data_IF_477162273087
#
_entry.id   IF_477162273087
#
_cell.length_a   1.000
_cell.length_b   1.000
_cell.length_c   1.000
_cell.angle_alpha   90.00
_cell.angle_beta   90.00
_cell.angle_gamma   90.00
#
_symmetry.space_group_name_H-M   'P 1'
#
loop_
_entity.id
_entity.type
_entity.pdbx_description
1 polymer ?
#
# COMPACT_ATOMS: atom_id res chain seq x y z
N UNK A 1 38.74 -8.70 -15.83
CA UNK A 1 38.04 -8.69 -14.14
C UNK A 1 37.55 -7.23 -14.10
N UNK A 2 37.85 -6.24 -13.62
CA UNK A 2 37.73 -5.09 -13.62
C UNK A 2 35.82 -4.68 -14.24
N UNK A 3 35.92 -4.92 -15.76
CA UNK A 3 35.08 -4.66 -16.30
C UNK A 3 34.13 -5.07 -15.77
N UNK A 4 34.02 -6.97 -15.58
CA UNK A 4 32.87 -7.40 -15.15
C UNK A 4 32.50 -7.34 -14.18
N UNK A 5 33.10 -7.27 -12.74
CA UNK A 5 32.73 -6.67 -11.54
C UNK A 5 32.26 -5.25 -11.35
N UNK A 6 32.36 -4.01 -12.78
CA UNK A 6 31.52 -2.96 -13.07
C UNK A 6 29.86 -3.17 -13.37
N UNK A 7 29.73 -4.39 -14.39
CA UNK A 7 28.68 -4.89 -14.17
C UNK A 7 27.78 -5.31 -13.84
N UNK A 8 28.51 -5.94 -12.96
CA UNK A 8 28.17 -6.91 -11.42
C UNK A 8 27.62 -5.60 -10.69
N UNK A 9 28.41 -4.64 -10.00
CA UNK A 9 28.13 -3.88 -9.47
C UNK A 9 26.99 -2.53 -9.44
N UNK A 10 26.81 -2.55 -10.60
CA UNK A 10 25.82 -1.83 -11.65
C UNK A 10 24.42 -2.67 -11.63
N UNK A 11 24.22 -3.72 -11.46
CA UNK A 11 23.34 -4.88 -11.22
C UNK A 11 22.81 -5.03 -9.72
N UNK A 12 23.62 -5.07 -9.07
CA UNK A 12 22.94 -4.70 -7.83
C UNK A 12 22.73 -3.24 -6.90
N UNK A 13 23.54 -2.30 -8.00
CA UNK A 13 22.53 -1.15 -7.23
C UNK A 13 21.24 -1.34 -7.57
N UNK A 14 21.07 -1.57 -9.78
CA UNK A 14 19.43 -1.56 -9.91
C UNK A 14 18.68 -2.21 -9.13
N UNK A 15 18.69 -3.69 -8.34
CA UNK A 15 18.00 -4.17 -7.70
C UNK A 15 17.99 -3.62 -6.54
N UNK A 16 18.86 -2.94 -5.25
CA UNK A 16 18.51 -1.75 -4.67
C UNK A 16 17.95 -0.80 -4.28
N UNK A 17 17.99 -0.36 -5.41
CA UNK A 17 17.06 0.73 -5.88
C UNK A 17 15.43 0.94 -6.37
N UNK A 18 15.40 -0.70 -7.24
CA UNK A 18 14.04 -1.19 -7.50
C UNK A 18 13.15 -1.33 -5.71
N UNK A 19 14.16 -2.66 -4.75
CA UNK A 19 13.67 -3.13 -3.43
C UNK A 19 13.54 -1.62 -2.82
N UNK A 20 14.08 -0.83 -2.96
CA UNK A 20 13.97 0.76 -2.26
C UNK A 20 12.56 1.48 -2.28
N UNK A 21 12.79 1.33 -3.77
CA UNK A 21 11.30 2.04 -4.12
C UNK A 21 10.19 1.42 -3.99
N UNK A 22 9.89 -0.05 -4.36
CA UNK A 22 8.78 -0.55 -3.70
C UNK A 22 8.73 -0.82 -2.05
N UNK A 23 9.62 -0.39 -1.46
CA UNK A 23 9.40 -0.19 0.14
C UNK A 23 8.68 0.85 0.69
N UNK A 24 9.17 2.06 0.09
CA UNK A 24 8.71 3.46 -0.05
C UNK A 24 7.61 3.39 -0.54
N UNK A 25 6.82 2.68 -1.68
CA UNK A 25 5.80 3.16 -1.80
C UNK A 25 4.81 1.99 -1.17
N UNK A 26 5.08 0.86 -0.28
CA UNK A 26 4.31 0.59 0.85
C UNK A 26 4.08 0.93 2.15
N UNK A 27 5.17 1.77 2.53
CA UNK A 27 5.47 2.54 3.77
C UNK A 27 4.34 3.47 3.59
N UNK A 28 4.73 4.63 2.77
CA UNK A 28 4.26 5.81 2.88
C UNK A 28 2.61 5.32 2.72
N UNK A 29 1.94 4.48 1.80
CA UNK A 29 0.91 4.04 1.40
C UNK A 29 0.20 3.39 3.07
N UNK A 30 1.26 2.99 3.35
CA UNK A 30 0.48 2.42 5.25
C UNK A 30 0.76 3.11 5.87
N UNK A 31 1.57 4.32 6.01
CA UNK A 31 1.55 5.60 6.45
C UNK A 31 0.22 6.23 6.59
N UNK A 32 -0.14 6.78 5.61
CA UNK A 32 -1.00 7.72 5.04
C UNK A 32 -2.52 6.82 5.32
N UNK A 33 -2.67 5.62 5.26
CA UNK A 33 -3.79 5.00 5.39
C UNK A 33 -4.23 4.76 6.99
N UNK A 34 -2.90 4.82 7.70
CA UNK A 34 -3.03 4.32 9.50
C UNK A 34 -3.41 5.65 9.96
N UNK A 35 -2.84 6.82 9.27
CA UNK A 35 -2.76 8.37 10.05
C UNK A 35 -4.62 9.06 9.39
N UNK A 36 -5.07 8.35 8.59
CA UNK A 36 -6.47 9.28 7.94
C UNK A 36 -7.08 7.72 8.50
N UNK A 37 -6.55 6.31 8.93
CA UNK A 37 -8.14 5.72 10.23
C UNK A 37 -8.43 6.33 11.09
N UNK A 38 -6.92 6.55 12.15
CA UNK A 38 -6.84 7.60 13.50
C UNK A 38 -7.04 8.61 13.90
N UNK A 39 -6.19 9.60 12.76
CA UNK A 39 -7.09 10.88 12.90
C UNK A 39 -7.87 11.64 12.48
N UNK A 40 -8.43 11.41 11.06
CA UNK A 40 -9.56 11.65 10.52
C UNK A 40 -10.46 11.10 10.63
N UNK A 41 -10.54 9.92 10.79
CA UNK A 41 -11.89 8.96 11.34
C UNK A 41 -11.70 8.21 13.30
N UNK A 42 -11.07 9.04 13.50
CA UNK A 42 -10.98 9.03 15.11
C UNK A 42 -11.26 7.37 15.44
N UNK A 43 -10.52 6.34 14.49
CA UNK A 43 -10.74 5.19 14.72
C UNK A 43 -9.45 4.61 15.96
N UNK A 44 -9.85 4.09 17.10
CA UNK A 44 -8.59 3.38 18.37
C UNK A 44 -7.61 2.83 17.14
N UNK A 45 -6.37 2.82 17.30
CA UNK A 45 -5.43 2.30 16.69
C UNK A 45 -5.52 0.77 17.38
N UNK A 46 -5.53 0.63 18.39
CA UNK A 46 -5.63 -0.86 18.95
C UNK A 46 -6.89 -1.57 18.19
N UNK A 47 -7.85 -0.76 17.14
CA UNK A 47 -8.59 -1.90 16.40
C UNK A 47 -8.22 -1.93 14.88
N UNK A 48 -7.37 -1.58 14.59
CA UNK A 48 -7.10 -1.17 13.23
C UNK A 48 -5.64 -2.25 12.69
N UNK A 49 -5.94 -3.24 11.91
CA UNK A 49 -4.77 -4.22 11.24
C UNK A 49 -4.68 -3.83 9.96
N UNK A 50 -3.52 -3.08 9.48
CA UNK A 50 -2.97 -2.93 8.56
C UNK A 50 -1.92 -4.13 8.20
N UNK A 51 -2.09 -4.42 6.50
CA UNK A 51 -1.16 -5.11 5.70
C UNK A 51 -1.14 -4.55 4.37
N UNK A 52 0.47 -4.16 4.25
CA UNK A 52 0.90 -3.41 2.74
C UNK A 52 1.30 -4.74 1.82
N UNK A 53 0.91 -4.49 0.75
CA UNK A 53 0.86 -5.91 -0.43
C UNK A 53 1.24 -5.06 -1.85
N UNK A 54 1.79 -5.82 -2.50
CA UNK A 54 1.47 -5.69 -4.12
C UNK A 54 0.80 -6.66 -4.59
N UNK A 55 -0.60 -5.59 -5.57
CA UNK A 55 -1.66 -6.55 -6.08
C UNK A 55 -1.63 -6.85 -7.26
N UNK A 56 -0.29 -6.41 -7.77
CA UNK A 56 -0.48 -6.42 -9.80
C UNK A 56 -1.01 -6.52 -10.22
N UNK A 57 -1.33 -4.81 -10.18
CA UNK A 57 -2.18 -3.79 -10.73
C UNK A 57 -1.56 -2.76 -11.48
N UNK A 58 -2.26 -1.89 -12.25
CA UNK A 58 -1.43 -1.07 -13.09
C UNK A 58 -1.31 0.07 -12.19
N UNK A 59 -0.22 1.09 -12.35
CA UNK A 59 0.15 2.34 -11.85
C UNK A 59 -0.11 1.69 -10.32
N UNK A 60 -0.50 3.38 -9.80
CA UNK A 60 -0.76 3.40 -7.93
C UNK A 60 -1.31 2.12 -7.55
N UNK A 61 -2.36 1.32 -7.98
CA UNK A 61 -2.71 0.93 -7.55
C UNK A 61 -2.19 -0.76 -7.56
N UNK A 62 -0.82 -0.77 -7.96
CA UNK A 62 0.05 -1.87 -7.77
C UNK A 62 0.62 -1.99 -5.77
N UNK A 63 0.34 -0.90 -5.19
CA UNK A 63 0.85 -0.74 -4.00
C UNK A 63 -0.28 -0.43 -3.06
N UNK A 64 -0.99 -0.99 -1.93
CA UNK A 64 -1.89 -1.39 -1.64
C UNK A 64 -1.77 -1.29 0.08
N UNK A 65 -2.79 -1.34 0.29
CA UNK A 65 -3.07 -1.75 1.99
C UNK A 65 -4.46 -2.92 2.09
N UNK A 66 -4.22 -3.57 2.52
CA UNK A 66 -5.06 -4.42 3.28
C UNK A 66 -5.40 -3.67 4.83
N UNK A 67 -7.09 -3.58 5.49
CA UNK A 67 -6.94 -2.84 6.37
C UNK A 67 -8.27 -3.82 7.22
N UNK A 68 -8.23 -4.23 8.30
CA UNK A 68 -9.35 -5.18 9.09
C UNK A 68 -9.62 -4.12 10.57
N UNK A 69 -10.86 -3.81 10.64
CA UNK A 69 -11.25 -3.35 11.89
C UNK A 69 -11.82 -4.16 13.12
N UNK A 70 -11.62 -4.31 13.97
CA UNK A 70 -11.57 -5.20 15.50
C UNK A 70 -13.20 -5.22 15.18
N UNK A 71 -14.15 -5.74 15.06
CA UNK A 71 -15.44 -6.69 15.37
C UNK A 71 -16.34 -5.85 14.00
N UNK A 72 -15.49 -5.21 13.04
CA UNK A 72 -16.28 -5.50 11.51
C UNK A 72 -15.74 -7.33 10.71
N UNK A 73 -16.42 -7.35 9.75
CA UNK A 73 -16.64 -8.30 8.93
C UNK A 73 -15.59 -8.13 7.50
N UNK A 74 -15.79 -7.02 6.90
CA UNK A 74 -15.22 -6.26 6.09
C UNK A 74 -13.61 -5.78 6.41
N UNK A 75 -13.09 -6.43 5.02
CA UNK A 75 -11.64 -5.84 4.60
C UNK A 75 -11.67 -4.96 3.72
N UNK A 76 -10.73 -3.90 4.12
CA UNK A 76 -10.90 -2.32 3.15
C UNK A 76 -9.51 -2.38 2.19
N UNK A 77 -9.62 -2.06 0.87
CA UNK A 77 -8.35 -1.86 0.24
C UNK A 77 -8.07 -0.68 0.10
N UNK A 78 -7.02 -0.07 0.46
CA UNK A 78 -6.22 1.52 0.09
C UNK A 78 -5.31 1.57 -0.65
N UNK A 79 -5.21 2.79 -1.44
CA UNK A 79 -3.74 3.02 -2.21
C UNK A 79 -4.14 4.70 -2.18
N UNK A 80 -2.23 4.95 -2.22
CA UNK A 80 -2.30 6.11 -2.48
C UNK A 80 -1.97 6.31 -3.94
N UNK A 81 -3.18 7.37 -4.57
CA UNK A 81 -2.50 7.87 -5.97
C UNK A 81 -1.68 8.66 -5.77
N UNK A 82 -1.37 9.31 -7.54
CA UNK A 82 -0.37 10.37 -7.64
C UNK A 82 -0.38 11.69 -7.30
N UNK A 83 -1.51 12.21 -6.47
CA UNK A 83 -1.80 12.84 -6.16
C UNK A 83 -1.79 13.22 -4.69
N UNK A 84 -0.93 12.09 -4.51
CA UNK A 84 -1.11 11.70 -2.63
C UNK A 84 -2.35 11.59 -1.91
N UNK A 85 -3.40 11.19 -2.80
CA UNK A 85 -4.56 10.90 -2.37
C UNK A 85 -5.17 9.86 -2.32
N UNK A 86 -5.73 9.29 -0.58
CA UNK A 86 -6.06 8.07 -0.34
C UNK A 86 -7.24 7.78 -0.83
N UNK A 87 -7.30 6.53 -1.60
CA UNK A 87 -8.54 5.81 -2.72
C UNK A 87 -8.88 4.52 -1.88
N UNK A 88 -10.17 4.49 -1.56
CA UNK A 88 -10.54 3.04 -1.10
C UNK A 88 -10.73 2.64 -2.07
N UNK A 89 -10.12 1.71 -2.84
CA UNK A 89 -10.36 0.85 -3.65
C UNK A 89 -11.53 -0.07 -4.16
N UNK A 90 -11.42 -1.24 -2.78
CA UNK A 90 -12.58 -2.13 -3.04
C UNK A 90 -12.68 -2.40 -1.22
N UNK A 91 -13.96 -3.27 -0.91
CA UNK A 91 -14.35 -3.61 0.29
C UNK A 91 -14.63 -5.31 -0.03
N UNK A 92 -13.68 -6.13 0.82
CA UNK A 92 -14.33 -7.58 0.58
C UNK A 92 -15.14 -8.11 1.74
N UNK A 93 -16.30 -8.79 2.21
CA UNK A 93 -16.67 -9.71 2.89
C UNK A 93 -16.46 -11.38 2.50
N UNK A 94 -15.66 -11.56 3.12
CA UNK A 94 -15.79 -13.09 2.46
C UNK A 94 -15.62 -13.57 1.25
N UNK A 95 -14.96 -12.83 0.44
CA UNK A 95 -15.13 -13.37 -1.17
C UNK A 95 -16.18 -12.59 -1.79
N UNK A 96 -17.48 -11.85 -1.05
CA UNK A 96 -18.12 -11.02 -2.01
C UNK A 96 -17.14 -9.21 -1.66
N UNK A 97 -16.88 -8.78 -3.11
CA UNK A 97 -15.87 -7.67 -3.26
C UNK A 97 -16.68 -6.39 -3.86
N UNK A 98 -16.96 -5.74 -3.21
CA UNK A 98 -17.85 -4.26 -3.86
C UNK A 98 -16.50 -3.23 -4.61
N UNK A 99 -16.37 -2.84 -5.69
CA UNK A 99 -15.19 -1.87 -6.15
C UNK A 99 -15.85 -0.76 -5.76
N UNK A 100 -15.15 0.54 -5.37
CA UNK A 100 -15.75 1.36 -5.21
C UNK A 100 -14.77 2.87 -5.83
N UNK A 101 -13.25 2.83 -6.09
CA UNK A 101 -12.47 3.14 -6.63
C UNK A 101 -12.70 5.22 -5.69
N UNK A 102 -13.16 4.96 -4.66
CA UNK A 102 -13.41 6.35 -3.77
C UNK A 102 -12.66 7.58 -3.21
N UNK A 103 -12.54 8.67 -3.97
CA UNK A 103 -11.37 9.37 -3.00
C UNK A 103 -11.81 9.82 -1.71
N UNK A 104 -10.82 9.73 -0.38
CA UNK A 104 -11.25 9.54 0.74
C UNK A 104 -10.76 11.14 1.83
N UNK A 105 -9.85 11.92 0.85
CA UNK A 105 -9.94 13.09 1.11
C UNK A 105 -10.06 13.78 2.98
#
# INVERSE_FOLDING_TARGET
MKKFLTILLGLVGVIVIVIGYVQYKLISTEKAVFEYLTVNKNLPEETITIQPFIANLSGDKNWMVSVTIKGDSYTYYYFLNGQNKIVLESVDKNGEGDVLNQIMN
#
